data_IF_007231701180
#
_entry.id   IF_007231701180
#
_cell.length_a   1.000
_cell.length_b   1.000
_cell.length_c   1.000
_cell.angle_alpha   90.00
_cell.angle_beta   90.00
_cell.angle_gamma   90.00
#
_symmetry.space_group_name_H-M   'P 1'
#
loop_
_entity.id
_entity.type
_entity.pdbx_description
1 polymer ?
#
# COMPACT_ATOMS: atom_id res chain seq x y z
N UNK A 1 26.16 32.30 -35.39
CA UNK A 1 25.48 32.37 -33.92
C UNK A 1 25.02 30.76 -33.85
N UNK A 2 25.51 29.60 -33.92
CA UNK A 2 24.90 28.77 -33.91
C UNK A 2 25.04 27.63 -32.93
N UNK A 3 26.42 28.18 -31.84
CA UNK A 3 26.68 27.71 -31.09
C UNK A 3 26.08 27.59 -29.67
N UNK A 4 25.31 28.39 -29.25
CA UNK A 4 24.51 28.73 -28.14
C UNK A 4 23.05 27.62 -28.19
N UNK A 5 22.37 27.39 -29.21
CA UNK A 5 21.43 26.59 -29.46
C UNK A 5 21.39 25.17 -29.05
N UNK A 6 22.72 24.70 -29.34
CA UNK A 6 23.16 23.46 -29.23
C UNK A 6 23.19 22.68 -27.39
N UNK A 7 23.59 23.83 -26.65
CA UNK A 7 23.72 23.63 -25.21
C UNK A 7 22.38 23.63 -24.69
N UNK A 8 21.42 24.55 -25.01
CA UNK A 8 19.77 24.45 -24.39
C UNK A 8 19.16 22.87 -24.60
N UNK A 9 19.88 22.50 -25.50
CA UNK A 9 18.60 21.32 -25.90
C UNK A 9 19.47 20.25 -24.91
N UNK A 10 20.18 20.62 -24.57
CA UNK A 10 20.83 19.09 -22.84
C UNK A 10 20.28 19.36 -22.07
N UNK A 11 20.10 20.26 -21.72
CA UNK A 11 19.38 21.13 -20.31
C UNK A 11 17.69 20.90 -19.96
N UNK A 12 17.53 20.66 -21.44
CA UNK A 12 15.93 20.50 -21.78
C UNK A 12 15.72 18.89 -21.15
N UNK A 13 16.55 18.03 -21.70
CA UNK A 13 16.64 16.68 -21.63
C UNK A 13 16.96 16.52 -20.24
N UNK A 14 18.00 16.78 -19.31
CA UNK A 14 18.16 16.66 -18.03
C UNK A 14 17.12 17.38 -16.80
N UNK A 15 16.57 18.65 -17.30
CA UNK A 15 15.40 18.92 -16.49
C UNK A 15 13.75 17.99 -17.16
N UNK A 16 13.60 17.53 -17.54
CA UNK A 16 12.62 16.11 -18.44
C UNK A 16 12.79 15.00 -17.10
N UNK A 17 14.01 14.77 -17.49
CA UNK A 17 14.63 13.15 -16.40
C UNK A 17 13.99 13.91 -14.77
N UNK A 18 14.66 14.70 -14.66
CA UNK A 18 14.69 15.00 -13.74
C UNK A 18 13.26 15.17 -12.93
N UNK A 19 11.70 15.84 -13.78
CA UNK A 19 10.71 15.88 -13.53
C UNK A 19 10.37 14.49 -13.27
N UNK A 20 10.31 13.56 -14.47
CA UNK A 20 9.96 12.60 -14.08
C UNK A 20 10.41 11.93 -12.64
N UNK A 21 11.72 11.79 -12.64
CA UNK A 21 11.94 11.03 -11.41
C UNK A 21 11.27 11.55 -10.24
N UNK A 22 11.30 13.00 -10.78
CA UNK A 22 10.21 13.68 -9.19
C UNK A 22 8.81 12.71 -8.83
N UNK A 23 8.20 13.07 -10.49
CA UNK A 23 6.81 12.40 -10.45
C UNK A 23 6.77 11.08 -9.94
N UNK A 24 7.75 10.08 -10.72
CA UNK A 24 7.53 8.81 -9.94
C UNK A 24 8.17 8.68 -9.05
N UNK A 25 8.75 9.19 -7.50
CA UNK A 25 8.75 9.36 -6.34
C UNK A 25 7.48 9.74 -5.54
N UNK A 26 7.28 10.79 -6.10
CA UNK A 26 5.98 11.07 -5.59
C UNK A 26 4.82 10.11 -5.92
N UNK A 27 4.41 9.45 -6.81
CA UNK A 27 3.77 8.28 -6.98
C UNK A 27 4.04 7.18 -5.69
N UNK A 28 5.14 6.87 -5.62
CA UNK A 28 5.24 5.90 -4.42
C UNK A 28 5.42 6.50 -3.25
N UNK A 29 5.68 7.89 -3.12
CA UNK A 29 5.54 8.09 -1.86
C UNK A 29 3.99 8.42 -1.38
N UNK A 30 3.12 8.91 -2.59
CA UNK A 30 1.57 9.10 -2.06
C UNK A 30 1.19 7.96 -1.81
N UNK A 31 1.30 6.21 -2.43
CA UNK A 31 1.27 5.55 -2.60
C UNK A 31 1.73 4.52 -1.19
N UNK A 32 2.41 4.73 -0.40
CA UNK A 32 3.28 4.58 0.57
C UNK A 32 2.18 5.34 1.88
N UNK A 33 2.02 6.60 1.64
CA UNK A 33 1.06 7.19 2.80
C UNK A 33 -0.10 6.76 2.34
N UNK A 34 -0.76 6.68 1.41
CA UNK A 34 -2.01 6.23 1.31
C UNK A 34 -2.60 4.53 1.89
N UNK A 35 -1.42 3.58 1.70
CA UNK A 35 -1.66 2.39 2.51
C UNK A 35 -1.44 2.93 4.08
N UNK A 36 -0.60 3.71 5.08
CA UNK A 36 -0.43 4.16 5.63
C UNK A 36 -1.79 4.52 6.39
N UNK A 37 -2.23 5.28 5.78
CA UNK A 37 -4.05 5.91 6.65
C UNK A 37 -4.87 4.78 6.07
N UNK A 38 -4.93 3.87 5.34
CA UNK A 38 -5.82 2.50 5.29
C UNK A 38 -5.60 1.47 6.39
N UNK A 39 -4.51 1.19 6.86
CA UNK A 39 -4.06 0.10 7.84
C UNK A 39 -4.41 0.84 9.00
N UNK A 40 -3.99 2.27 9.80
CA UNK A 40 -4.78 2.96 10.55
C UNK A 40 -6.04 2.90 10.49
N UNK A 41 -7.03 2.84 9.63
CA UNK A 41 -8.41 2.57 10.26
C UNK A 41 -9.02 1.47 9.92
N UNK A 42 -8.49 0.70 9.43
CA UNK A 42 -8.21 -0.96 10.38
C UNK A 42 -8.03 -1.26 11.96
N UNK A 43 -6.80 -0.75 12.29
CA UNK A 43 -6.27 -0.50 13.47
C UNK A 43 -7.30 0.02 14.31
N UNK A 44 -7.90 1.15 14.03
CA UNK A 44 -9.11 1.87 15.09
C UNK A 44 -9.81 1.01 14.75
N UNK A 45 -10.07 0.09 13.49
CA UNK A 45 -11.75 -0.35 13.70
C UNK A 45 -11.58 -1.59 14.91
N UNK A 46 -10.45 -2.35 14.66
CA UNK A 46 -10.42 -3.56 15.40
C UNK A 46 -9.57 -3.33 16.93
N UNK A 47 -9.24 -2.23 17.20
CA UNK A 47 -8.89 -1.80 18.54
C UNK A 47 -7.28 -2.61 18.91
N UNK A 48 -6.72 -3.03 18.31
CA UNK A 48 -5.45 -3.34 17.94
C UNK A 48 -4.34 -2.68 17.34
N UNK A 49 -3.60 -3.36 16.98
CA UNK A 49 -2.24 -2.63 16.00
C UNK A 49 -2.38 -4.33 15.44
N UNK A 50 -1.67 -3.97 14.00
CA UNK A 50 -1.85 -4.62 12.98
C UNK A 50 -0.79 -5.04 11.74
N UNK A 51 -0.16 -6.21 11.93
CA UNK A 51 0.92 -6.10 10.65
C UNK A 51 -0.15 -6.58 9.71
N UNK A 52 0.29 -6.02 8.34
CA UNK A 52 -0.56 -6.51 7.17
C UNK A 52 1.08 -7.87 6.42
N UNK A 53 0.35 -9.15 6.13
CA UNK A 53 1.12 -9.87 6.05
C UNK A 53 0.75 -10.27 4.28
N UNK A 54 -0.41 -9.86 3.69
CA UNK A 54 -0.56 -10.44 2.50
C UNK A 54 -1.94 -9.06 1.83
N UNK A 55 -1.95 -8.57 0.67
CA UNK A 55 -2.87 -7.55 0.51
C UNK A 55 -3.17 -7.68 -1.10
N UNK A 56 -4.50 -8.26 -1.25
CA UNK A 56 -5.02 -8.29 -2.87
C UNK A 56 -6.10 -7.38 -3.15
N UNK A 57 -5.75 -6.97 -4.10
CA UNK A 57 -6.39 -5.66 -4.77
C UNK A 57 -6.98 -6.59 -5.94
N UNK A 58 -8.49 -6.83 -5.95
CA UNK A 58 -9.35 -6.60 -6.62
C UNK A 58 -9.76 -5.56 -7.82
N UNK A 59 -9.70 -5.88 -8.90
CA UNK A 59 -10.20 -4.49 -10.40
C UNK A 59 -8.90 -3.55 -10.04
N UNK A 60 -8.80 -2.27 -10.81
CA UNK A 60 -8.28 -1.99 -11.65
C UNK A 60 -8.11 -0.86 -10.02
N UNK A 61 -6.11 0.00 -9.62
CA UNK A 61 -6.04 0.40 -8.97
C UNK A 61 -7.09 1.67 -8.05
N UNK A 62 -8.31 2.11 -9.16
CA UNK A 62 -9.10 3.25 -8.73
C UNK A 62 -9.66 2.91 -7.93
N UNK A 63 -10.39 1.58 -8.20
CA UNK A 63 -11.85 1.23 -8.06
C UNK A 63 -11.80 0.07 -7.02
N UNK A 64 -10.82 -0.44 -7.11
CA UNK A 64 -10.12 -1.81 -6.66
C UNK A 64 -10.85 -2.21 -5.25
N UNK A 65 -11.65 -3.47 -4.96
CA UNK A 65 -12.14 -3.50 -3.87
C UNK A 65 -10.44 -4.50 -2.89
N UNK A 66 -10.57 -4.64 -1.91
CA UNK A 66 -9.02 -5.12 -1.39
C UNK A 66 -9.30 -6.31 0.06
N UNK A 67 -8.71 -7.59 -0.18
CA UNK A 67 -8.49 -8.25 0.69
C UNK A 67 -7.56 -8.38 1.40
N UNK A 68 -7.23 -7.59 3.05
CA UNK A 68 -6.25 -7.41 3.75
C UNK A 68 -6.30 -9.15 4.28
N UNK A 69 -4.73 -9.63 4.33
CA UNK A 69 -4.44 -11.04 5.49
C UNK A 69 -3.57 -9.43 6.42
N UNK A 70 -4.40 -10.13 8.09
CA UNK A 70 -4.15 -9.14 8.92
C UNK A 70 -3.36 -9.36 10.08
N UNK A 71 -2.35 -9.74 11.03
CA UNK A 71 -2.10 -10.28 12.15
C UNK A 71 -1.90 -9.22 13.30
N UNK A 72 -2.43 -9.43 14.32
CA UNK A 72 -2.46 -8.96 15.56
C UNK A 72 -0.62 -8.66 15.76
N UNK A 73 0.10 -7.43 16.22
CA UNK A 73 1.50 -7.18 16.85
C UNK A 73 1.47 -7.28 18.06
N UNK A 74 -0.14 -7.12 18.66
CA UNK A 74 -0.08 -6.91 20.37
C UNK A 74 0.30 -8.42 21.47
N UNK A 75 0.01 -9.50 21.18
CA UNK A 75 -0.22 -10.26 21.69
C UNK A 75 -0.14 -12.16 21.66
N UNK A 76 1.33 -12.41 22.16
CA UNK A 76 2.12 -13.48 22.56
C UNK A 76 1.05 -14.53 22.52
N UNK A 77 -0.14 -14.44 22.29
CA UNK A 77 -1.14 -15.32 22.80
C UNK A 77 -1.96 -15.50 21.37
N UNK A 78 -1.71 -15.19 20.29
CA UNK A 78 -2.42 -15.06 19.22
C UNK A 78 -2.07 -15.24 17.91
N UNK A 79 -0.36 -15.19 17.49
CA UNK A 79 0.70 -15.89 16.74
C UNK A 79 0.31 -16.33 16.10
N UNK A 80 -0.62 -17.60 16.11
CA UNK A 80 -1.33 -17.86 15.11
C UNK A 80 -2.79 -18.19 14.31
N UNK A 81 -3.14 -16.52 14.81
CA UNK A 81 -4.43 -15.90 14.26
C UNK A 81 -3.88 -14.91 13.35
N UNK A 82 -4.51 -14.93 12.38
CA UNK A 82 -5.10 -14.40 11.20
C UNK A 82 -6.24 -13.67 10.49
N UNK A 83 -6.06 -12.39 10.25
CA UNK A 83 -7.47 -11.92 10.06
C UNK A 83 -7.71 -11.43 8.36
N UNK A 84 -8.33 -11.73 7.86
CA UNK A 84 -9.21 -11.76 6.39
C UNK A 84 -10.07 -10.26 6.99
N UNK A 85 -9.70 -9.18 6.05
CA UNK A 85 -10.47 -8.30 5.86
C UNK A 85 -10.99 -7.72 4.41
N UNK A 86 -12.35 -7.73 4.18
CA UNK A 86 -12.48 -7.12 2.61
C UNK A 86 -13.03 -5.63 3.10
N UNK A 87 -12.18 -4.83 2.35
CA UNK A 87 -11.88 -4.03 2.12
C UNK A 87 -12.96 -3.09 0.58
N UNK A 88 -14.36 -2.68 0.60
CA UNK A 88 -14.55 -1.76 -0.63
C UNK A 88 -13.17 -0.91 -0.99
N UNK A 89 -14.37 -0.22 -2.37
CA UNK A 89 -13.89 1.12 -3.06
C UNK A 89 -13.36 2.16 -2.21
N UNK A 90 -14.32 2.35 -0.72
CA UNK A 90 -14.23 3.59 0.03
C UNK A 90 -13.23 3.27 1.53
N UNK A 91 -12.73 1.74 1.39
CA UNK A 91 -11.65 1.68 2.38
C UNK A 91 -12.64 1.02 3.86
N UNK A 92 -13.79 0.84 3.37
CA UNK A 92 -15.02 0.49 4.67
C UNK A 92 -14.57 -1.16 4.65
N UNK A 93 -14.41 -1.68 5.85
CA UNK A 93 -14.53 -3.17 5.98
C UNK A 93 -15.93 -3.42 5.96
N UNK A 94 -16.23 -4.37 4.78
CA UNK A 94 -17.42 -4.68 4.37
C UNK A 94 -17.46 -6.20 5.59
N UNK A 95 -16.66 -7.10 5.11
CA UNK A 95 -16.39 -8.80 5.92
C UNK A 95 -15.57 -8.92 6.50
N UNK A 96 -15.14 -9.61 7.51
CA UNK A 96 -14.11 -10.10 8.17
C UNK A 96 -14.59 -11.39 8.06
N UNK A 97 -13.41 -12.22 8.80
CA UNK A 97 -13.44 -13.44 8.63
C UNK A 97 -11.96 -13.86 9.77
N UNK A 98 -12.05 -14.35 11.00
CA UNK A 98 -11.14 -15.08 11.77
C UNK A 98 -10.02 -16.44 10.89
N UNK A 99 -9.00 -16.55 10.47
CA UNK A 99 -8.60 -17.49 10.20
C UNK A 99 -7.12 -17.99 11.57
N UNK A 100 -7.78 -19.09 10.91
CA UNK A 100 -6.25 -19.99 12.23
C UNK A 100 -5.04 -20.53 11.19
N UNK A 101 -4.02 -20.09 11.69
CA UNK A 101 -2.72 -20.16 10.59
C UNK A 101 -2.45 -22.03 11.07
N UNK A 102 -2.44 -22.91 10.31
CA UNK A 102 -2.44 -23.99 10.57
C UNK A 102 -1.22 -24.49 9.88
N UNK A 103 -0.02 -23.35 9.70
CA UNK A 103 1.32 -23.75 9.49
C UNK A 103 1.99 -24.55 10.90
N UNK A 104 0.91 -25.20 11.33
CA UNK A 104 2.17 -26.40 12.36
C UNK A 104 1.43 -28.26 12.30
N UNK A 105 1.45 -28.42 10.92
CA UNK A 105 1.62 -29.62 10.34
C UNK A 105 2.17 -30.14 8.84
N UNK A 106 3.36 -30.04 9.36
CA UNK A 106 4.49 -31.01 8.15
C UNK A 106 5.68 -31.01 8.92
#
# INVERSE_FOLDING_TARGET
MAEIRRNNSKWFKFVGIGIVLLVVVGLFIWQSVDRYKEVQQIEEKLGFDITVVDRQSHDAWWAATRTYRVKPLGDGKESNVEYLLYLNKENKVEQWAKVKNNRSAK
#
